data_IF_041711524173
#
_entry.id   IF_041711524173
#
_cell.length_a   1.000
_cell.length_b   1.000
_cell.length_c   1.000
_cell.angle_alpha   90.00
_cell.angle_beta   90.00
_cell.angle_gamma   90.00
#
_symmetry.space_group_name_H-M   'P 1'
#
loop_
_entity.id
_entity.type
_entity.pdbx_description
1 polymer ?
#
# COMPACT_ATOMS: atom_id res chain seq x y z
N UNK A 1 -4.21 20.89 -11.60
CA UNK A 1 -4.75 20.58 -10.44
C UNK A 1 -3.89 18.76 -9.78
N UNK A 2 -3.52 19.38 -8.72
CA UNK A 2 -3.22 17.51 -7.96
C UNK A 2 -5.03 17.14 -7.32
N UNK A 3 -4.77 16.21 -7.40
CA UNK A 3 -6.57 15.69 -6.97
C UNK A 3 -5.96 15.65 -5.49
N UNK A 4 -6.63 15.45 -3.96
CA UNK A 4 -6.65 15.80 -3.06
C UNK A 4 -6.96 13.94 -2.73
N UNK A 5 -6.14 13.34 -2.02
CA UNK A 5 -6.04 12.29 -1.94
C UNK A 5 -6.21 11.72 0.00
N UNK A 6 -7.67 11.16 0.27
CA UNK A 6 -7.09 10.06 1.50
C UNK A 6 -6.51 8.77 1.79
N UNK A 7 -5.56 8.72 2.39
CA UNK A 7 -4.74 8.18 2.94
C UNK A 7 -4.93 7.57 4.60
N UNK A 8 -5.51 5.88 4.38
CA UNK A 8 -5.86 5.58 6.01
C UNK A 8 -4.59 4.65 6.14
N UNK A 9 -3.49 5.31 6.86
CA UNK A 9 -2.12 4.51 7.41
C UNK A 9 -3.05 3.53 8.55
N UNK A 10 -3.42 2.92 8.46
CA UNK A 10 -3.66 1.63 9.27
C UNK A 10 -2.03 0.84 10.25
N UNK A 11 -2.08 0.14 11.23
CA UNK A 11 -0.86 -0.97 11.46
C UNK A 11 -0.70 -2.26 10.96
N UNK A 12 -2.01 -2.31 10.04
CA UNK A 12 -1.28 -3.88 9.55
C UNK A 12 -1.87 -3.55 7.60
N UNK A 13 -2.72 -2.60 7.32
CA UNK A 13 -2.95 -2.38 6.10
C UNK A 13 -3.26 -0.94 5.89
N UNK A 14 -2.64 -0.52 4.69
CA UNK A 14 -3.33 0.79 4.47
C UNK A 14 -3.93 0.99 3.13
N UNK A 15 -5.00 2.07 3.22
CA UNK A 15 -5.79 2.24 1.61
C UNK A 15 -5.85 3.64 1.33
N UNK A 16 -6.15 3.40 0.40
CA UNK A 16 -6.21 4.95 -0.82
C UNK A 16 -7.17 5.43 -0.75
N UNK A 17 -8.05 6.51 -1.42
CA UNK A 17 -9.32 6.79 -1.50
C UNK A 17 -9.27 8.24 -2.33
N UNK A 18 -9.81 8.39 -3.52
CA UNK A 18 -10.21 9.60 -4.27
C UNK A 18 -11.58 9.96 -3.98
N UNK A 19 -11.85 11.54 -4.78
CA UNK A 19 -13.14 12.04 -4.50
C UNK A 19 -13.36 11.76 -6.36
N UNK A 20 -14.29 10.92 -6.56
CA UNK A 20 -14.60 10.73 -8.00
C UNK A 20 -16.23 11.20 -8.80
N UNK A 21 -15.81 13.11 -9.03
CA UNK A 21 -17.10 13.38 -9.03
C UNK A 21 -17.87 13.40 -7.30
N UNK A 22 -18.71 13.11 -7.10
CA UNK A 22 -19.68 13.42 -5.69
C UNK A 22 -19.31 11.63 -4.99
N UNK A 23 -18.68 11.26 -5.78
CA UNK A 23 -18.61 9.55 -5.00
C UNK A 23 -17.27 9.06 -4.20
N UNK A 24 -17.03 8.77 -3.45
CA UNK A 24 -15.85 8.53 -2.93
C UNK A 24 -15.40 7.17 -3.22
N UNK A 25 -14.29 6.70 -4.23
CA UNK A 25 -13.90 5.76 -4.69
C UNK A 25 -12.39 5.13 -3.90
N UNK A 26 -12.39 3.68 -3.83
CA UNK A 26 -10.71 3.35 -2.95
C UNK A 26 -9.85 2.95 -4.13
N UNK A 27 -8.66 3.04 -4.75
CA UNK A 27 -7.98 2.81 -5.93
C UNK A 27 -7.16 1.56 -5.21
N UNK A 28 -6.66 0.77 -6.48
CA UNK A 28 -6.27 -0.14 -6.62
C UNK A 28 -4.75 0.07 -6.39
N UNK A 29 -4.45 -0.62 -5.71
CA UNK A 29 -2.24 -0.74 -5.76
C UNK A 29 -1.74 -1.49 -6.89
N UNK A 30 -0.57 -1.10 -7.42
CA UNK A 30 -0.12 -1.90 -8.73
C UNK A 30 0.24 -3.43 -8.40
N UNK A 31 -0.42 -4.26 -7.39
CA UNK A 31 -0.69 -5.20 -7.15
C UNK A 31 -1.98 -5.45 -7.65
N UNK A 32 -3.36 -4.64 -7.75
CA UNK A 32 -4.48 -5.21 -8.10
C UNK A 32 -5.34 -5.38 -7.27
N UNK A 33 -4.60 -4.55 -5.78
CA UNK A 33 -5.52 -5.17 -4.74
C UNK A 33 -6.23 -3.89 -3.83
N UNK A 34 -6.97 -3.69 -3.01
CA UNK A 34 -8.07 -2.36 -2.64
C UNK A 34 -7.15 -1.75 -1.56
N UNK A 35 -6.30 -3.00 -0.47
CA UNK A 35 -5.50 -2.21 0.45
C UNK A 35 -4.07 -3.02 0.18
N UNK A 36 -3.37 -2.41 0.87
CA UNK A 36 -1.48 -2.21 1.01
C UNK A 36 -1.16 -2.66 2.36
N UNK A 37 -0.39 -3.90 2.09
CA UNK A 37 0.21 -4.10 3.95
C UNK A 37 1.03 -3.22 4.25
N UNK A 38 0.82 -2.98 5.33
CA UNK A 38 1.50 -1.89 6.30
C UNK A 38 2.91 -2.03 6.52
N UNK A 39 3.59 -3.29 5.53
CA UNK A 39 5.03 -3.76 5.63
C UNK A 39 6.25 -2.74 4.85
N UNK A 40 7.12 -2.67 5.55
CA UNK A 40 8.43 -2.72 4.42
C UNK A 40 9.31 -3.21 4.90
N UNK A 41 10.28 -3.86 3.73
CA UNK A 41 11.51 -5.00 3.88
C UNK A 41 12.59 -4.25 3.62
N UNK A 42 13.82 -4.49 3.62
CA UNK A 42 14.81 -4.21 3.10
C UNK A 42 15.84 -5.22 2.44
N UNK A 43 16.13 -4.98 1.24
CA UNK A 43 17.16 -6.42 0.64
C UNK A 43 18.57 -5.20 0.41
N UNK A 44 19.08 -6.04 0.51
CA UNK A 44 20.86 -5.23 0.00
C UNK A 44 20.63 -3.82 -1.41
N UNK A 45 19.83 -4.17 -1.92
CA UNK A 45 19.94 -3.32 -3.33
C UNK A 45 18.48 -2.59 -3.08
N UNK A 46 17.01 -2.74 -2.25
CA UNK A 46 15.80 -2.66 -2.91
C UNK A 46 14.72 -2.41 -1.66
N UNK A 47 13.96 -1.44 -1.24
CA UNK A 47 12.80 -1.36 -0.55
C UNK A 47 12.42 -1.82 -1.23
N UNK A 48 11.69 -2.67 -0.45
CA UNK A 48 9.85 -3.47 -1.06
C UNK A 48 9.24 -2.98 0.20
N UNK A 49 7.68 -2.69 -0.64
CA UNK A 49 6.84 -1.97 0.45
C UNK A 49 5.28 -3.28 -0.09
N UNK A 50 4.65 -3.42 1.04
CA UNK A 50 3.09 -4.16 0.70
C UNK A 50 3.35 -5.94 0.46
N UNK A 51 2.76 -5.99 -0.24
CA UNK A 51 2.69 -7.66 -1.15
C UNK A 51 4.35 -8.55 -1.13
N UNK A 52 5.01 -7.40 -2.07
CA UNK A 52 6.70 -8.11 -1.96
C UNK A 52 7.04 -8.28 -0.90
N UNK A 53 7.23 -6.94 0.08
CA UNK A 53 7.58 -6.94 1.47
C UNK A 53 7.01 -8.21 1.65
N UNK A 54 5.79 -8.51 1.91
CA UNK A 54 4.52 -9.48 3.17
C UNK A 54 5.57 -10.88 2.59
N UNK A 55 5.87 -11.07 1.31
CA UNK A 55 6.03 -12.52 0.55
C UNK A 55 7.14 -12.63 1.26
N UNK A 56 8.22 -12.03 1.65
CA UNK A 56 9.57 -12.55 1.71
C UNK A 56 10.03 -12.64 3.50
N UNK A 57 8.87 -11.99 4.26
CA UNK A 57 8.69 -11.69 5.71
C UNK A 57 9.28 -13.15 6.46
N UNK A 58 8.94 -14.23 5.73
CA UNK A 58 9.43 -15.01 6.42
C UNK A 58 11.01 -15.78 6.18
N UNK A 59 11.45 -15.17 5.24
CA UNK A 59 13.00 -15.77 4.38
C UNK A 59 13.48 -14.59 5.23
N UNK A 60 13.08 -13.41 5.55
CA UNK A 60 13.72 -12.18 5.79
C UNK A 60 13.18 -11.59 6.93
N UNK A 61 12.92 -11.98 8.05
CA UNK A 61 12.13 -11.54 9.12
C UNK A 61 13.16 -10.23 9.87
N UNK A 62 14.29 -9.57 9.71
CA UNK A 62 14.98 -9.12 9.83
C UNK A 62 15.11 -7.72 8.80
#
# INVERSE_FOLDING_TARGET
MSKVIGIDLGTTNSCIAIMDGSQPRVIENAEGARTTPSIVAFTENERLVGQPAKRQAVTNPD
#
